data_IF_214506551618
#
_entry.id   IF_214506551618
#
_cell.length_a   1.000
_cell.length_b   1.000
_cell.length_c   1.000
_cell.angle_alpha   90.00
_cell.angle_beta   90.00
_cell.angle_gamma   90.00
#
_symmetry.space_group_name_H-M   'P 1'
#
loop_
_entity.id
_entity.type
_entity.pdbx_description
1 polymer ?
#
# COMPACT_ATOMS: atom_id res chain seq x y z
N UNK A 1 -33.56 20.45 30.27
CA UNK A 1 -31.97 19.70 30.08
C UNK A 1 -31.12 20.20 30.30
N UNK A 2 -30.50 20.20 31.56
CA UNK A 2 -29.19 20.84 32.11
C UNK A 2 -27.95 21.17 31.30
N UNK A 3 -27.07 22.18 30.99
CA UNK A 3 -25.89 22.60 30.04
C UNK A 3 -24.97 21.38 31.16
N UNK A 4 -24.61 20.73 32.11
CA UNK A 4 -23.88 20.13 32.49
C UNK A 4 -24.39 18.85 31.85
N UNK A 5 -25.18 18.16 31.13
CA UNK A 5 -25.60 17.02 31.08
C UNK A 5 -25.15 17.06 29.10
N UNK A 6 -24.99 18.10 28.78
CA UNK A 6 -24.75 18.61 27.28
C UNK A 6 -23.38 18.31 27.53
N UNK A 7 -22.59 18.97 28.24
CA UNK A 7 -21.10 18.91 28.57
C UNK A 7 -20.62 17.58 28.75
N UNK A 8 -21.02 16.97 29.41
CA UNK A 8 -20.59 15.58 29.80
C UNK A 8 -21.13 14.78 28.43
N UNK A 9 -22.02 14.61 27.28
CA UNK A 9 -22.08 13.95 26.01
C UNK A 9 -20.88 13.80 25.60
N UNK A 10 -20.29 16.11 25.21
CA UNK A 10 -19.59 15.92 24.03
C UNK A 10 -17.90 15.42 24.23
N UNK A 11 -18.01 15.75 25.53
CA UNK A 11 -16.54 14.78 25.67
C UNK A 11 -16.41 12.91 25.15
N UNK A 12 -17.84 12.31 25.08
CA UNK A 12 -17.85 10.65 24.61
C UNK A 12 -17.71 10.73 23.35
N UNK A 13 -17.50 11.45 22.45
CA UNK A 13 -17.57 10.88 21.15
C UNK A 13 -16.01 11.61 20.51
N UNK A 14 -15.36 12.48 20.98
CA UNK A 14 -13.69 12.86 20.59
C UNK A 14 -13.08 11.16 20.42
N UNK A 15 -13.18 10.43 20.86
CA UNK A 15 -12.23 9.51 20.89
C UNK A 15 -12.43 7.94 19.64
N UNK A 16 -13.68 8.29 18.85
CA UNK A 16 -13.52 7.03 17.83
C UNK A 16 -12.81 7.19 16.82
N UNK A 17 -11.53 8.25 16.30
CA UNK A 17 -11.14 8.63 15.29
C UNK A 17 -10.01 7.50 15.40
N UNK A 18 -10.64 6.14 14.69
CA UNK A 18 -10.15 4.76 14.25
C UNK A 18 -8.96 5.33 13.06
N UNK A 19 -7.52 5.06 13.03
CA UNK A 19 -7.23 5.22 11.68
C UNK A 19 -7.83 4.84 10.22
N UNK A 20 -8.23 5.47 9.37
CA UNK A 20 -8.68 4.30 8.12
C UNK A 20 -7.82 3.44 7.78
N UNK A 21 -7.33 2.38 8.00
CA UNK A 21 -6.87 1.50 7.27
C UNK A 21 -7.26 1.60 6.02
N UNK A 22 -6.42 1.83 4.89
CA UNK A 22 -6.96 2.08 3.67
C UNK A 22 -6.38 0.86 3.15
N UNK A 23 -8.00 -0.22 2.59
CA UNK A 23 -7.82 -1.62 2.31
C UNK A 23 -7.00 -1.06 0.76
N UNK A 24 -5.90 -1.21 1.29
CA UNK A 24 -4.87 -1.72 -0.50
C UNK A 24 -5.56 -2.35 -1.44
N UNK A 25 -5.95 -2.16 -2.17
CA UNK A 25 -6.74 -3.09 -3.39
C UNK A 25 -5.45 -3.14 -4.42
N UNK A 26 -4.94 -4.91 -4.58
CA UNK A 26 -3.88 -5.18 -4.95
C UNK A 26 -4.01 -4.62 -6.50
N UNK A 27 -2.80 -3.98 -7.30
CA UNK A 27 -2.67 -3.35 -8.49
C UNK A 27 -2.62 -4.69 -9.13
N UNK A 28 -3.31 -4.69 -10.59
CA UNK A 28 -3.10 -6.23 -11.28
C UNK A 28 -1.88 -5.40 -12.33
N UNK A 29 -0.97 -6.39 -12.19
CA UNK A 29 0.39 -6.32 -13.11
C UNK A 29 0.13 -5.98 -14.72
N UNK A 30 -0.64 -7.02 -14.74
CA UNK A 30 -0.85 -7.66 -16.50
C UNK A 30 -1.88 -6.41 -16.66
N UNK A 31 -2.48 -5.45 -16.38
CA UNK A 31 -3.61 -4.06 -16.93
C UNK A 31 -2.18 -2.98 -16.85
N UNK A 32 -1.16 -2.86 -16.41
CA UNK A 32 -0.40 -2.02 -16.58
C UNK A 32 0.95 -2.30 -17.26
N UNK A 33 1.88 -1.48 -17.87
CA UNK A 33 2.84 -1.03 -18.32
C UNK A 33 4.17 -0.95 -17.31
N UNK A 34 5.22 -1.76 -17.73
CA UNK A 34 6.35 -1.91 -16.12
C UNK A 34 6.75 -0.89 -16.07
N UNK A 35 6.91 0.44 -16.59
CA UNK A 35 7.27 1.77 -16.30
C UNK A 35 5.91 2.34 -15.73
N UNK A 36 4.88 2.28 -15.86
CA UNK A 36 3.49 2.55 -14.88
C UNK A 36 4.03 1.80 -13.48
N UNK A 37 4.10 0.87 -13.40
CA UNK A 37 4.05 -0.03 -12.08
C UNK A 37 5.15 0.79 -11.18
N UNK A 38 6.69 0.64 -12.16
CA UNK A 38 7.53 1.41 -11.27
C UNK A 38 7.43 2.92 -11.23
N UNK A 39 6.80 3.22 -11.46
CA UNK A 39 6.54 5.02 -11.23
C UNK A 39 5.34 4.80 -10.16
N UNK A 40 4.58 3.88 -9.97
CA UNK A 40 3.80 4.06 -8.91
C UNK A 40 4.87 3.47 -7.51
N UNK A 41 5.38 2.66 -7.67
CA UNK A 41 6.11 2.17 -6.22
C UNK A 41 7.27 3.23 -6.01
N UNK A 42 7.79 4.23 -6.79
CA UNK A 42 8.58 5.20 -6.40
C UNK A 42 7.65 6.28 -6.13
N UNK A 43 6.80 6.78 -6.37
CA UNK A 43 6.12 7.29 -5.85
C UNK A 43 5.25 7.44 -4.84
N UNK A 44 4.84 5.63 -4.29
CA UNK A 44 4.06 5.89 -3.64
C UNK A 44 4.72 5.19 -1.92
N UNK A 45 5.96 4.62 -2.34
CA UNK A 45 7.21 4.07 -1.60
C UNK A 45 6.85 2.66 -1.35
N UNK A 46 5.52 2.56 -1.34
CA UNK A 46 4.94 1.16 -1.14
C UNK A 46 3.53 0.68 -1.57
N UNK A 47 3.53 -0.22 -2.55
CA UNK A 47 1.86 -0.63 -2.99
C UNK A 47 2.25 -1.83 -3.54
N UNK A 48 0.82 -2.40 -3.18
CA UNK A 48 0.50 -4.50 -3.43
C UNK A 48 -0.14 -4.32 -4.88
N UNK A 49 1.17 -5.39 -5.21
CA UNK A 49 0.48 -5.53 -6.81
C UNK A 49 0.38 -7.02 -7.18
N UNK A 50 -1.09 -7.59 -7.55
CA UNK A 50 -1.14 -8.83 -8.33
C UNK A 50 -0.64 -9.08 -9.51
N UNK A 51 -0.27 -10.97 -9.30
CA UNK A 51 0.35 -11.11 -10.52
C UNK A 51 -0.60 -12.07 -10.81
N UNK A 52 -2.41 -12.44 -10.81
CA UNK A 52 -2.81 -13.10 -10.62
C UNK A 52 -4.26 -13.30 -9.44
N UNK A 53 -5.39 -13.64 -9.50
CA UNK A 53 -6.55 -13.11 -8.97
C UNK A 53 -6.50 -14.22 -7.27
N UNK A 54 -5.27 -14.12 -6.87
CA UNK A 54 -5.13 -14.59 -5.18
C UNK A 54 -3.60 -14.71 -5.11
N UNK A 55 -3.01 -14.07 -6.17
CA UNK A 55 -1.19 -13.87 -6.26
C UNK A 55 -0.90 -12.50 -6.10
N UNK A 56 -0.60 -11.83 -4.71
CA UNK A 56 -0.35 -10.56 -4.67
C UNK A 56 0.96 -9.97 -3.73
N UNK A 57 1.80 -9.40 -3.98
CA UNK A 57 2.79 -9.05 -2.89
C UNK A 57 2.97 -7.47 -3.25
N UNK A 58 3.41 -6.88 -1.93
CA UNK A 58 3.77 -5.83 -1.47
C UNK A 58 5.51 -5.21 -2.27
N UNK A 59 5.45 -4.26 -3.20
CA UNK A 59 6.87 -3.96 -3.67
C UNK A 59 6.96 -2.61 -2.98
N UNK A 60 8.78 -2.34 -2.64
CA UNK A 60 8.67 -0.67 -1.85
C UNK A 60 9.60 -0.79 -2.91
N UNK A 61 10.17 0.84 -2.50
CA UNK A 61 11.32 1.70 -3.41
C UNK A 61 12.50 1.24 -2.30
N UNK A 62 11.99 1.29 -1.12
CA UNK A 62 13.34 0.88 0.00
C UNK A 62 12.95 0.56 0.96
N UNK A 63 13.57 0.56 1.75
CA UNK A 63 14.05 -1.13 3.29
C UNK A 63 13.74 -0.30 4.47
N UNK A 64 13.30 -0.75 5.68
CA UNK A 64 13.82 0.01 6.68
C UNK A 64 15.37 -0.04 6.83
N UNK A 65 16.00 0.56 7.84
CA UNK A 65 17.81 0.81 7.96
C UNK A 65 18.41 -0.90 8.08
N UNK A 66 17.39 -1.76 8.95
CA UNK A 66 17.73 -3.23 9.28
C UNK A 66 17.55 -4.15 8.51
N UNK A 67 16.92 -3.79 7.32
CA UNK A 67 16.01 -4.72 5.88
C UNK A 67 17.15 -4.65 5.15
N UNK A 68 17.36 -5.61 4.26
CA UNK A 68 18.19 -5.62 2.97
C UNK A 68 17.23 -5.24 1.61
N UNK A 69 17.15 -5.05 1.16
CA UNK A 69 16.59 -4.69 -0.33
C UNK A 69 16.57 -6.08 -1.06
N UNK A 70 15.51 -6.72 -1.48
CA UNK A 70 16.16 -7.70 -2.57
C UNK A 70 15.19 -7.46 -3.66
N UNK A 71 15.22 -7.39 -5.16
CA UNK A 71 15.44 -7.04 -6.45
C UNK A 71 13.96 -8.05 -6.78
N UNK A 72 12.68 -7.34 -7.05
CA UNK A 72 11.71 -8.48 -7.50
C UNK A 72 11.52 -8.12 -9.01
N UNK A 73 11.10 -9.40 -9.19
CA UNK A 73 10.68 -9.39 -11.05
C UNK A 73 9.53 -9.73 -10.74
N UNK A 74 8.43 -9.18 -11.80
CA UNK A 74 7.58 -10.15 -12.45
C UNK A 74 6.72 -9.56 -13.68
N UNK A 75 6.10 -10.40 -14.46
CA UNK A 75 5.39 -9.88 -16.20
C UNK A 75 4.68 -8.93 -15.94
N UNK A 76 4.47 -7.98 -17.05
CA UNK A 76 3.40 -6.57 -16.97
C UNK A 76 3.25 -6.94 -18.19
N UNK A 77 2.06 -6.12 -19.25
CA UNK A 77 1.35 -5.73 -20.47
C UNK A 77 2.50 -6.01 -21.40
N UNK A 78 3.61 -5.83 -21.20
CA UNK A 78 4.47 -5.07 -21.77
C UNK A 78 6.21 -5.45 -21.91
N UNK A 79 6.23 -6.45 -20.86
CA UNK A 79 7.63 -7.13 -20.69
C UNK A 79 7.88 -7.98 -19.57
N UNK A 80 8.19 -9.18 -20.39
CA UNK A 80 7.57 -10.77 -18.87
C UNK A 80 8.85 -10.43 -18.04
N UNK A 81 9.51 -9.90 -17.70
CA UNK A 81 10.74 -9.90 -16.41
C UNK A 81 10.73 -8.19 -16.45
N UNK A 82 10.16 -7.71 -15.71
CA UNK A 82 10.01 -6.01 -15.44
C UNK A 82 10.78 -6.07 -14.09
N UNK A 83 11.50 -5.61 -13.52
CA UNK A 83 11.75 -4.68 -12.63
C UNK A 83 11.07 -3.61 -11.87
N UNK A 84 10.22 -4.09 -10.60
CA UNK A 84 9.16 -3.66 -10.29
C UNK A 84 9.31 -2.38 -9.08
N UNK A 85 10.29 -3.18 -8.15
CA UNK A 85 11.00 -2.66 -6.99
C UNK A 85 11.36 -3.69 -6.28
N UNK A 86 11.89 -3.38 -4.83
CA UNK A 86 11.95 -4.29 -4.06
C UNK A 86 11.07 -5.13 -2.88
N UNK A 87 11.30 -6.28 -2.51
CA UNK A 87 11.17 -7.02 -1.40
C UNK A 87 11.88 -6.75 -0.27
N UNK A 88 11.37 -6.74 1.46
CA UNK A 88 12.46 -6.51 2.20
C UNK A 88 12.19 -7.86 3.31
N UNK A 89 13.97 -8.31 3.64
CA UNK A 89 14.05 -9.11 4.25
C UNK A 89 14.89 -9.00 5.49
#
# INVERSE_FOLDING_TARGET
MNLRNVLIASVLLAGAATPALAQQTPIPAQAHSCAELQEMVQRQGRVMISRGPHLFSTYVNNCSARDFPVPEYLPTRDNAQCFVGYSCR
#
